data_IF_542461015688
#
_entry.id   IF_542461015688
#
_cell.length_a   1.000
_cell.length_b   1.000
_cell.length_c   1.000
_cell.angle_alpha   90.00
_cell.angle_beta   90.00
_cell.angle_gamma   90.00
#
_symmetry.space_group_name_H-M   'P 1'
#
loop_
_entity.id
_entity.type
_entity.pdbx_description
1 polymer ?
#
# COMPACT_ATOMS: atom_id res chain seq x y z
N UNK A 1 -0.61 3.72 -12.21
CA UNK A 1 -0.81 2.35 -11.63
C UNK A 1 -0.87 1.90 -9.74
N UNK A 2 -1.98 1.16 -9.86
CA UNK A 2 -1.99 1.06 -8.32
C UNK A 2 -2.19 -0.50 -8.36
N UNK A 3 -1.31 -1.11 -7.89
CA UNK A 3 -0.91 -2.61 -7.23
C UNK A 3 -2.19 -2.91 -6.47
N UNK A 4 -2.22 -4.30 -6.76
CA UNK A 4 -3.63 -4.99 -5.41
C UNK A 4 -4.64 -3.99 -5.26
N UNK A 5 -5.29 -3.13 -6.37
CA UNK A 5 -6.49 -2.09 -6.18
C UNK A 5 -7.97 -2.55 -7.02
N UNK A 6 -8.38 -3.38 -6.56
CA UNK A 6 -9.81 -4.10 -6.35
C UNK A 6 -10.75 -3.63 -5.89
N UNK A 7 -9.80 -3.69 -4.42
CA UNK A 7 -10.94 -3.24 -3.08
C UNK A 7 -9.65 -2.62 -1.93
N UNK A 8 -10.72 -2.43 -0.85
CA UNK A 8 -9.74 -2.13 -0.15
C UNK A 8 -9.21 -0.55 -0.30
N UNK A 9 -7.69 -0.59 0.43
CA UNK A 9 -6.99 0.81 0.30
C UNK A 9 -6.39 1.13 -1.26
N UNK A 10 -6.32 -0.48 -1.72
CA UNK A 10 -6.13 -0.32 -3.15
C UNK A 10 -7.21 0.76 -3.92
N UNK A 11 -8.14 0.76 -3.89
CA UNK A 11 -9.14 0.32 -4.61
C UNK A 11 -9.56 2.07 -4.37
N UNK A 12 -9.14 2.39 -3.24
CA UNK A 12 -9.87 4.03 -2.64
C UNK A 12 -8.94 5.31 -3.36
N UNK A 13 -7.38 4.73 -3.36
CA UNK A 13 -6.35 5.14 -3.99
C UNK A 13 -6.61 5.12 -5.24
N UNK A 14 -7.03 4.44 -6.13
CA UNK A 14 -6.90 4.11 -7.87
C UNK A 14 -7.92 5.20 -8.12
N UNK A 15 -9.19 5.03 -7.40
CA UNK A 15 -10.82 6.30 -7.48
C UNK A 15 -10.42 7.36 -6.90
N UNK A 16 -9.20 7.71 -5.42
CA UNK A 16 -8.66 9.39 -5.88
C UNK A 16 -8.19 9.57 -7.05
N UNK A 17 -6.99 9.45 -7.25
CA UNK A 17 -6.12 9.82 -8.31
C UNK A 17 -7.15 9.37 -9.31
N UNK A 18 -8.01 8.61 -9.98
CA UNK A 18 -9.31 9.02 -11.18
C UNK A 18 -9.70 10.58 -10.85
N UNK A 19 -10.20 10.76 -9.68
CA UNK A 19 -11.10 11.53 -9.23
C UNK A 19 -9.82 13.01 -9.51
N UNK A 20 -9.17 12.82 -9.25
CA UNK A 20 -7.75 13.99 -9.56
C UNK A 20 -7.46 13.77 -11.29
N UNK A 21 -8.11 13.49 -12.11
CA UNK A 21 -7.81 13.52 -13.24
C UNK A 21 -6.55 12.41 -13.79
N UNK A 22 -6.51 11.51 -13.00
CA UNK A 22 -5.50 10.16 -13.79
C UNK A 22 -6.19 9.13 -14.80
N UNK A 23 -5.47 8.52 -15.67
CA UNK A 23 -5.60 7.44 -16.26
C UNK A 23 -4.92 6.36 -15.34
N UNK A 24 -6.13 5.63 -14.84
CA UNK A 24 -5.40 4.76 -13.59
C UNK A 24 -5.32 3.22 -14.02
N UNK A 25 -4.59 2.81 -13.73
CA UNK A 25 -4.27 1.39 -13.99
C UNK A 25 -4.57 0.25 -13.11
N UNK A 26 -5.46 -0.33 -13.39
CA UNK A 26 -6.09 -1.29 -11.89
C UNK A 26 -5.19 -2.27 -11.75
N UNK A 27 -4.49 -3.28 -10.57
CA UNK A 27 -4.50 -4.45 -10.67
C UNK A 27 -4.88 -5.13 -9.72
N UNK A 28 -4.84 -6.58 -10.38
CA UNK A 28 -5.31 -7.85 -9.07
C UNK A 28 -4.99 -9.13 -9.53
N UNK A 29 -5.29 -10.32 -8.76
CA UNK A 29 -5.15 -11.82 -9.72
C UNK A 29 -6.54 -12.01 -10.25
N UNK A 30 -7.87 -11.78 -9.96
CA UNK A 30 -8.54 -12.28 -10.32
C UNK A 30 -9.36 -11.15 -11.79
N UNK A 31 -9.28 -11.57 -12.73
CA UNK A 31 -10.17 -10.84 -14.16
C UNK A 31 -11.36 -10.27 -13.78
N UNK A 32 -12.41 -11.01 -13.30
CA UNK A 32 -13.51 -10.68 -12.74
C UNK A 32 -13.47 -9.41 -12.36
N UNK A 33 -13.07 -9.25 -10.81
CA UNK A 33 -12.51 -8.39 -9.66
C UNK A 33 -12.05 -7.20 -10.76
N UNK A 34 -11.14 -7.27 -11.34
CA UNK A 34 -10.48 -6.38 -12.07
C UNK A 34 -11.45 -5.45 -13.18
N UNK A 35 -12.54 -6.12 -13.47
CA UNK A 35 -13.48 -5.82 -14.74
C UNK A 35 -14.30 -4.83 -14.00
N UNK A 36 -14.74 -5.52 -12.48
CA UNK A 36 -15.94 -4.91 -11.85
C UNK A 36 -14.92 -3.90 -11.34
N UNK A 37 -13.79 -3.42 -10.91
CA UNK A 37 -13.01 -2.33 -10.67
C UNK A 37 -12.79 -1.29 -11.80
N UNK A 38 -12.60 -1.65 -12.82
CA UNK A 38 -12.50 -0.73 -13.46
C UNK A 38 -14.02 0.09 -14.22
N UNK A 39 -14.73 -0.58 -14.06
CA UNK A 39 -16.26 -1.20 -14.66
C UNK A 39 -16.47 0.32 -13.68
N UNK A 40 -16.62 0.26 -11.98
CA UNK A 40 -16.74 1.24 -11.29
C UNK A 40 -16.18 2.97 -10.95
N UNK A 41 -14.97 2.54 -11.72
CA UNK A 41 -14.07 3.98 -11.93
C UNK A 41 -14.44 4.52 -12.98
N UNK A 42 -15.13 3.96 -14.33
CA UNK A 42 -15.24 4.76 -15.42
C UNK A 42 -14.25 5.03 -15.96
N UNK A 43 -14.64 6.22 -17.33
CA UNK A 43 -13.22 6.77 -18.07
C UNK A 43 -12.22 5.74 -18.66
N UNK A 44 -11.39 6.40 -18.45
CA UNK A 44 -10.07 6.00 -19.04
C UNK A 44 -8.92 4.92 -18.31
N UNK A 45 -9.76 4.13 -17.27
CA UNK A 45 -9.42 3.27 -16.30
C UNK A 45 -9.52 2.52 -17.10
N UNK A 46 -8.18 1.16 -17.01
CA UNK A 46 -7.79 -0.08 -17.76
C UNK A 46 -7.50 -0.83 -16.10
N UNK A 47 -6.93 -2.12 -16.62
CA UNK A 47 -6.42 -2.69 -15.76
C UNK A 47 -5.93 -4.38 -16.11
N UNK A 48 -5.23 -4.85 -15.41
CA UNK A 48 -4.31 -5.95 -15.77
C UNK A 48 -4.48 -7.44 -14.31
N UNK A 49 -4.89 -8.87 -14.77
CA UNK A 49 -5.25 -9.79 -14.07
C UNK A 49 -3.83 -10.24 -13.72
N UNK A 50 -3.09 -9.93 -13.48
CA UNK A 50 -1.28 -10.66 -12.74
C UNK A 50 -1.07 -10.58 -11.57
N UNK A 51 -0.47 -11.60 -11.27
CA UNK A 51 -0.47 -12.16 -10.01
C UNK A 51 1.42 -11.43 -9.81
N UNK A 52 1.33 -10.07 -9.16
CA UNK A 52 3.05 -9.52 -8.77
C UNK A 52 3.65 -9.69 -7.58
N UNK A 53 3.71 -11.20 -6.81
CA UNK A 53 3.81 -11.58 -5.95
C UNK A 53 5.38 -11.57 -7.08
N UNK A 54 5.21 -12.82 -7.91
CA UNK A 54 6.50 -13.48 -8.70
C UNK A 54 6.90 -12.84 -9.47
N UNK A 55 8.19 -12.76 -10.06
CA UNK A 55 8.63 -12.14 -11.29
C UNK A 55 8.23 -11.61 -12.40
N UNK A 56 7.27 -13.17 -13.37
CA UNK A 56 6.88 -13.23 -14.37
C UNK A 56 6.03 -12.22 -14.46
N UNK A 57 4.96 -12.26 -12.84
CA UNK A 57 3.55 -11.29 -12.94
C UNK A 57 4.57 -9.71 -12.98
N UNK A 58 5.05 -9.49 -12.67
CA UNK A 58 6.06 -8.34 -12.84
C UNK A 58 6.23 -7.87 -14.03
N UNK A 59 6.80 -8.75 -14.82
CA UNK A 59 7.75 -8.91 -16.23
C UNK A 59 6.72 -8.63 -16.82
N UNK A 60 5.58 -9.66 -16.70
CA UNK A 60 4.32 -9.39 -17.67
C UNK A 60 3.26 -7.72 -17.08
N UNK A 61 3.67 -6.91 -16.28
CA UNK A 61 2.91 -5.96 -16.21
C UNK A 61 3.89 -5.06 -16.86
N UNK A 62 5.44 -5.00 -16.57
CA UNK A 62 5.77 -3.98 -17.28
C UNK A 62 5.76 -3.66 -18.96
N UNK A 63 5.86 -5.33 -18.80
CA UNK A 63 5.54 -5.04 -20.66
C UNK A 63 4.02 -4.72 -21.27
N UNK A 64 2.79 -4.73 -20.42
CA UNK A 64 1.95 -4.34 -20.61
C UNK A 64 1.51 -2.75 -20.88
N UNK A 65 2.29 -2.37 -19.20
CA UNK A 65 2.60 -0.66 -19.04
C UNK A 65 3.63 -0.48 -18.72
N UNK A 66 4.39 0.09 -20.25
CA UNK A 66 5.95 0.57 -19.67
C UNK A 66 6.33 1.71 -19.05
N UNK A 67 5.61 2.35 -18.90
CA UNK A 67 5.90 4.20 -18.85
C UNK A 67 4.73 4.50 -17.96
N UNK A 68 4.42 4.43 -16.50
CA UNK A 68 3.55 4.96 -15.93
C UNK A 68 4.17 5.25 -15.22
N UNK A 69 3.71 7.00 -15.25
CA UNK A 69 4.12 8.08 -14.29
C UNK A 69 3.75 8.08 -13.04
N UNK A 70 3.26 7.51 -12.47
CA UNK A 70 2.46 7.60 -10.77
C UNK A 70 2.61 5.90 -10.92
N UNK A 71 3.45 5.54 -9.88
CA UNK A 71 3.24 4.14 -9.22
C UNK A 71 2.86 3.73 -7.87
N UNK A 72 1.66 3.56 -7.44
CA UNK A 72 1.77 2.90 -6.13
C UNK A 72 1.86 1.51 -5.55
N UNK A 73 2.92 1.16 -5.11
CA UNK A 73 2.76 -0.17 -4.79
C UNK A 73 2.27 -0.59 -3.53
N UNK A 74 1.29 -1.12 -3.76
CA UNK A 74 0.07 -1.19 -2.53
C UNK A 74 0.03 -2.58 -2.30
N UNK A 75 0.42 -3.61 -2.55
CA UNK A 75 0.35 -5.23 -2.79
C UNK A 75 1.07 -5.66 -1.41
N UNK A 76 0.34 -6.06 -0.55
CA UNK A 76 0.63 -6.72 0.23
C UNK A 76 -0.21 -7.94 1.27
N UNK A 77 0.23 -8.62 2.28
CA UNK A 77 -0.62 -9.50 2.48
C UNK A 77 0.12 -9.59 4.26
N UNK A 78 -0.46 -9.96 5.01
CA UNK A 78 -0.30 -9.69 6.63
C UNK A 78 -1.34 -11.36 6.98
N UNK A 79 -0.87 -11.86 7.72
CA UNK A 79 -1.15 -12.70 8.45
C UNK A 79 -0.34 -12.98 10.07
N UNK A 80 -1.58 -12.62 11.11
CA UNK A 80 -1.21 -12.79 12.32
C UNK A 80 -1.01 -14.45 12.78
N UNK A 81 0.08 -14.60 13.23
CA UNK A 81 0.79 -15.48 13.43
C UNK A 81 1.79 -16.14 14.32
N UNK A 82 1.73 -16.57 15.81
CA UNK A 82 3.09 -16.09 16.72
C UNK A 82 4.08 -16.62 15.51
N UNK A 83 5.39 -15.73 16.57
CA UNK A 83 6.96 -16.17 15.67
C UNK A 83 7.38 -17.61 15.44
N UNK A 84 7.46 -18.26 16.56
CA UNK A 84 7.39 -19.81 16.95
C UNK A 84 6.45 -20.43 15.57
N UNK A 85 5.55 -20.46 15.50
CA UNK A 85 4.68 -21.08 14.62
C UNK A 85 5.24 -20.63 12.95
N UNK A 86 5.87 -19.53 12.81
CA UNK A 86 6.51 -19.28 11.15
C UNK A 86 7.23 -19.85 10.61
N UNK A 87 7.41 -21.02 9.80
CA UNK A 87 8.37 -21.43 9.13
C UNK A 87 8.53 -20.09 7.89
N UNK A 88 10.03 -20.86 7.26
CA UNK A 88 10.51 -19.79 6.27
C UNK A 88 9.96 -19.72 4.91
N UNK A 89 8.75 -20.54 4.77
CA UNK A 89 7.65 -20.48 3.67
C UNK A 89 6.87 -19.09 3.77
N UNK A 90 6.46 -19.00 5.36
CA UNK A 90 5.48 -17.82 5.18
C UNK A 90 6.44 -16.89 5.25
N UNK A 91 7.83 -16.50 5.79
CA UNK A 91 8.70 -15.16 5.33
C UNK A 91 8.98 -14.97 4.26
N UNK A 92 9.68 -16.25 3.70
CA UNK A 92 9.20 -16.02 2.04
C UNK A 92 8.35 -15.55 1.29
N UNK A 93 6.98 -15.80 1.74
CA UNK A 93 5.74 -15.51 1.23
C UNK A 93 5.16 -13.86 1.47
N UNK A 94 5.82 -13.41 2.82
CA UNK A 94 5.78 -11.96 2.97
C UNK A 94 6.43 -11.21 2.16
N UNK A 95 8.32 -11.54 2.19
CA UNK A 95 9.08 -11.30 1.28
C UNK A 95 9.34 -10.88 0.00
N UNK A 96 8.54 -12.21 -0.97
CA UNK A 96 8.15 -12.05 -2.01
C UNK A 96 6.95 -11.03 -2.39
N UNK A 97 5.88 -10.80 -1.77
CA UNK A 97 4.56 -10.11 -1.99
C UNK A 97 4.91 -8.87 -1.52
N UNK A 98 5.33 -8.54 -0.03
CA UNK A 98 5.05 -7.30 0.61
C UNK A 98 6.58 -6.58 -0.08
N UNK A 99 7.41 -7.52 -0.57
CA UNK A 99 8.45 -6.17 -0.51
C UNK A 99 9.27 -5.56 -2.25
N UNK A 100 9.45 -7.36 -2.70
CA UNK A 100 9.66 -7.85 -4.01
C UNK A 100 9.11 -7.28 -4.92
N UNK A 101 7.48 -7.66 -4.89
CA UNK A 101 7.01 -7.02 -5.99
C UNK A 101 7.35 -5.15 -5.90
N UNK A 102 7.09 -4.50 -5.21
CA UNK A 102 7.46 -3.41 -5.00
C UNK A 102 9.34 -2.75 -5.62
N UNK A 103 9.94 -3.73 -5.47
CA UNK A 103 11.66 -3.68 -5.76
C UNK A 103 11.56 -3.90 -7.20
N UNK A 104 10.78 -4.84 -7.47
CA UNK A 104 10.96 -4.99 -9.14
C UNK A 104 10.11 -4.22 -10.05
N UNK A 105 9.34 -3.61 -9.44
CA UNK A 105 8.65 -2.34 -10.63
C UNK A 105 9.44 -1.30 -10.70
N UNK A 106 9.63 -0.98 -8.73
CA UNK A 106 10.87 0.28 -8.91
C UNK A 106 12.33 -0.05 -10.10
N UNK A 107 12.78 -1.19 -9.81
CA UNK A 107 13.39 -1.18 -10.98
C UNK A 107 13.39 -0.79 -12.36
N UNK A 108 12.49 -1.60 -12.59
CA UNK A 108 11.69 -1.22 -13.95
C UNK A 108 11.49 0.42 -14.26
N UNK A 109 10.67 1.22 -13.32
CA UNK A 109 10.29 2.08 -13.72
C UNK A 109 10.63 3.35 -13.43
N UNK A 110 11.65 3.78 -12.67
CA UNK A 110 12.63 4.71 -11.88
C UNK A 110 13.58 4.86 -12.83
N UNK A 111 13.92 3.99 -13.58
CA UNK A 111 14.81 4.68 -14.69
C UNK A 111 14.32 5.20 -15.89
N UNK A 112 13.11 4.90 -15.96
CA UNK A 112 12.21 5.85 -17.24
C UNK A 112 11.50 7.14 -16.56
N UNK A 113 10.82 7.20 -15.58
CA UNK A 113 10.78 8.20 -14.51
C UNK A 113 12.06 9.38 -14.89
N UNK A 114 12.92 9.31 -14.47
CA UNK A 114 14.63 9.54 -14.49
C UNK A 114 14.66 10.27 -15.92
N UNK A 115 14.39 9.76 -16.88
CA UNK A 115 14.87 10.18 -18.14
C UNK A 115 13.72 10.80 -18.63
N UNK A 116 12.22 10.82 -18.27
CA UNK A 116 11.13 11.85 -18.39
C UNK A 116 11.55 13.43 -17.40
N UNK A 117 12.29 13.57 -16.48
CA UNK A 117 13.12 14.39 -15.47
C UNK A 117 11.38 14.49 -14.49
N UNK A 118 10.50 13.35 -14.23
CA UNK A 118 8.97 13.61 -13.74
C UNK A 118 9.10 11.83 -13.39
N UNK A 119 8.40 11.63 -12.05
CA UNK A 119 7.78 10.34 -11.67
C UNK A 119 7.22 10.47 -10.24
N UNK A 120 6.58 9.73 -10.00
CA UNK A 120 5.98 9.28 -8.49
C UNK A 120 6.03 8.12 -8.01
N UNK A 121 7.12 7.27 -7.05
CA UNK A 121 7.13 6.14 -6.65
C UNK A 121 6.70 5.99 -5.28
N UNK A 122 5.32 5.26 -5.13
CA UNK A 122 5.12 5.32 -3.34
C UNK A 122 4.74 3.82 -3.18
N UNK A 123 5.38 3.71 -1.78
CA UNK A 123 4.96 2.29 -1.22
C UNK A 123 4.35 2.16 -0.16
N UNK A 124 3.27 1.28 -0.14
CA UNK A 124 2.43 1.72 0.84
C UNK A 124 2.85 0.26 1.83
N UNK A 125 3.11 1.32 3.02
CA UNK A 125 3.92 0.63 4.30
C UNK A 125 2.78 0.38 5.07
N UNK A 126 3.00 0.26 6.72
CA UNK A 126 2.06 0.51 7.52
C UNK A 126 2.97 1.22 9.04
N UNK A 127 2.24 1.45 9.84
CA UNK A 127 2.33 1.95 11.24
C UNK A 127 3.21 0.39 11.84
N UNK A 128 3.17 -0.77 11.58
CA UNK A 128 4.00 -1.61 11.65
C UNK A 128 5.37 -1.54 11.41
N UNK A 129 5.48 -0.90 10.34
CA UNK A 129 7.11 -0.65 9.60
C UNK A 129 7.73 -0.25 11.28
N UNK A 130 7.27 0.62 12.17
CA UNK A 130 7.95 1.49 13.22
C UNK A 130 7.37 0.35 14.39
N UNK A 131 6.41 0.46 14.99
CA UNK A 131 5.64 -0.05 16.13
C UNK A 131 5.11 -1.93 15.29
N UNK A 132 6.51 -2.82 15.45
CA UNK A 132 6.36 -3.97 15.10
C UNK A 132 5.39 -4.79 16.15
N UNK A 133 4.08 -5.72 15.34
CA UNK A 133 3.32 -6.20 16.36
C UNK A 133 3.70 -7.33 16.44
N UNK A 134 3.96 -7.86 18.04
CA UNK A 134 4.10 -9.07 18.35
C UNK A 134 3.85 -10.50 17.72
N UNK A 135 2.50 -9.77 17.15
CA UNK A 135 1.48 -11.51 16.79
C UNK A 135 1.84 -11.17 15.18
N UNK A 136 2.51 -10.52 14.35
CA UNK A 136 2.91 -10.76 13.11
C UNK A 136 4.38 -9.86 12.58
N UNK A 137 5.17 -10.52 13.99
CA UNK A 137 6.78 -10.18 13.36
C UNK A 137 7.35 -9.63 11.80
N UNK A 138 6.98 -10.92 11.31
CA UNK A 138 7.01 -10.93 9.68
C UNK A 138 6.98 -9.87 8.53
N UNK A 139 5.54 -9.74 9.18
CA UNK A 139 5.04 -8.29 8.53
C UNK A 139 5.27 -7.59 8.83
N UNK A 140 5.62 -6.73 9.93
CA UNK A 140 6.25 -5.56 10.71
C UNK A 140 7.45 -5.45 9.96
N UNK A 141 8.48 -6.72 9.82
CA UNK A 141 9.69 -6.87 9.26
C UNK A 141 9.91 -6.70 7.56
N UNK A 142 9.14 -6.89 6.61
CA UNK A 142 8.36 -6.48 5.55
C UNK A 142 8.25 -5.17 5.33
N UNK A 143 7.24 -4.64 6.12
CA UNK A 143 6.73 -3.29 5.50
C UNK A 143 8.01 -2.38 6.52
N UNK A 144 8.65 -2.53 7.24
CA UNK A 144 10.28 -2.22 8.25
C UNK A 144 10.87 -1.82 6.72
N UNK A 145 11.12 -3.01 5.53
CA UNK A 145 12.10 -3.25 4.71
C UNK A 145 11.06 -2.07 3.13
N UNK A 146 10.02 -2.07 3.21
CA UNK A 146 9.44 -0.98 2.61
C UNK A 146 9.79 0.25 2.59
N UNK A 147 9.72 0.54 3.92
CA UNK A 147 10.70 2.08 4.45
C UNK A 147 11.92 2.42 3.90
N UNK A 148 12.76 1.05 4.09
CA UNK A 148 14.17 1.66 4.06
C UNK A 148 14.42 1.52 2.56
N UNK A 149 13.76 0.93 1.74
CA UNK A 149 13.69 0.62 0.10
C UNK A 149 13.51 2.02 -0.46
N UNK A 150 12.03 2.32 0.07
CA UNK A 150 11.77 3.75 -0.53
C UNK A 150 13.08 4.87 -0.23
N UNK A 151 13.48 5.19 0.76
CA UNK A 151 14.35 6.20 1.54
C UNK A 151 15.63 5.92 0.45
N UNK A 152 15.96 4.60 0.06
CA UNK A 152 17.31 4.73 -0.28
C UNK A 152 17.14 4.62 -2.16
N UNK A 153 15.68 4.40 -2.42
CA UNK A 153 15.35 4.79 -3.54
C UNK A 153 15.31 5.98 -3.87
N UNK A 154 14.94 7.06 -2.93
CA UNK A 154 14.62 8.37 -2.96
C UNK A 154 16.08 9.43 -2.98
N UNK A 155 16.78 8.55 -2.33
CA UNK A 155 18.80 9.19 -2.69
C UNK A 155 18.67 8.92 -3.95
N UNK A 156 18.74 7.83 -4.52
CA UNK A 156 18.93 7.30 -5.91
C UNK A 156 18.80 8.17 -7.03
N UNK A 157 17.75 8.77 -6.93
CA UNK A 157 16.97 9.71 -7.76
C UNK A 157 16.91 11.26 -7.18
N UNK A 158 18.14 11.24 -6.41
CA UNK A 158 18.27 13.17 -6.56
C UNK A 158 18.77 13.82 -7.73
N UNK A 159 17.73 14.85 -7.99
CA UNK A 159 18.11 15.51 -8.80
C UNK A 159 17.69 15.22 -9.92
N UNK A 160 16.87 14.04 -10.20
CA UNK A 160 16.15 13.61 -11.59
C UNK A 160 14.28 14.41 -11.73
N UNK A 161 13.93 15.19 -10.35
CA UNK A 161 12.46 15.69 -10.38
C UNK A 161 11.64 14.60 -9.98
N UNK A 162 12.48 12.79 -9.66
CA UNK A 162 11.51 12.16 -9.50
C UNK A 162 11.25 11.97 -7.79
N UNK A 163 10.20 11.67 -7.16
CA UNK A 163 9.95 11.52 -5.71
C UNK A 163 9.73 10.02 -5.34
N UNK A 164 10.31 9.48 -4.27
CA UNK A 164 9.78 8.22 -3.88
C UNK A 164 9.68 8.53 -2.82
N UNK A 165 8.64 7.70 -1.84
CA UNK A 165 7.59 7.86 -0.37
C UNK A 165 7.56 6.75 0.08
N UNK A 166 7.08 6.37 1.27
CA UNK A 166 6.11 5.72 1.58
C UNK A 166 5.04 6.67 2.79
N UNK A 167 3.88 5.49 2.40
CA UNK A 167 2.79 5.89 3.05
C UNK A 167 2.18 4.91 4.13
N UNK A 168 1.82 5.10 5.13
CA UNK A 168 2.15 4.05 6.55
C UNK A 168 0.76 4.28 6.93
N UNK A 169 -0.23 3.58 6.52
CA UNK A 169 -1.76 3.16 7.17
C UNK A 169 -1.40 2.89 8.46
N UNK A 170 -2.16 2.85 9.68
CA UNK A 170 -2.77 2.40 10.86
C UNK A 170 -3.66 1.27 10.87
N UNK A 171 -4.22 0.97 11.74
CA UNK A 171 -5.74 0.00 11.51
C UNK A 171 -6.50 1.21 10.41
N UNK A 172 -7.22 0.29 9.60
CA UNK A 172 -7.94 0.99 8.57
C UNK A 172 -9.22 -0.40 7.84
N UNK A 173 -10.26 0.36 8.03
CA UNK A 173 -11.68 -0.40 7.85
C UNK A 173 -11.54 -0.29 6.27
N UNK A 174 -10.93 -1.57 6.24
CA UNK A 174 -10.53 -2.21 4.77
C UNK A 174 -11.62 -3.56 4.69
N UNK A 175 -11.84 -4.45 3.21
CA UNK A 175 -12.12 -5.36 2.82
C UNK A 175 -11.24 -6.67 3.85
N UNK A 176 -10.30 -6.69 4.05
CA UNK A 176 -8.95 -7.54 4.50
C UNK A 176 -9.32 -7.37 6.03
N UNK A 177 -9.08 -5.87 6.67
CA UNK A 177 -9.52 -5.60 8.00
C UNK A 177 -11.15 -6.54 8.34
N UNK A 178 -12.41 -6.57 7.48
CA UNK A 178 -13.78 -6.63 7.73
C UNK A 178 -13.11 -8.41 7.85
N UNK A 179 -12.62 -9.06 7.23
CA UNK A 179 -12.49 -10.61 7.20
C UNK A 179 -11.51 -11.28 8.11
N UNK A 180 -10.37 -10.61 8.70
CA UNK A 180 -10.33 -9.97 10.05
C UNK A 180 -11.25 -10.22 11.29
N UNK A 181 -11.72 -9.27 11.36
CA UNK A 181 -12.56 -8.98 12.14
C UNK A 181 -13.57 -9.74 12.19
N UNK A 182 -14.56 -10.54 11.26
CA UNK A 182 -15.67 -11.24 11.03
C UNK A 182 -15.88 -12.21 12.04
N UNK A 183 -15.23 -12.68 13.29
CA UNK A 183 -15.56 -13.51 14.13
C UNK A 183 -15.69 -12.57 15.48
N UNK A 184 -15.54 -10.99 15.80
CA UNK A 184 -15.97 -9.95 16.04
C UNK A 184 -17.14 -9.29 16.22
N UNK A 185 -17.77 -9.36 14.62
CA UNK A 185 -18.84 -8.35 14.20
C UNK A 185 -20.30 -9.68 14.92
N UNK A 186 -21.07 -9.48 15.68
CA UNK A 186 -22.65 -9.76 16.43
C UNK A 186 -23.81 -8.99 15.81
N UNK A 187 -25.02 -9.22 16.30
CA UNK A 187 -26.16 -8.94 15.90
C UNK A 187 -26.36 -7.31 16.69
N UNK A 188 -25.18 -7.55 17.95
CA UNK A 188 -25.52 -6.29 18.88
C UNK A 188 -23.69 -5.29 18.55
N UNK A 189 -22.76 -5.94 18.06
CA UNK A 189 -21.36 -5.41 17.54
C UNK A 189 -21.35 -5.43 15.59
N UNK A 190 -21.57 -3.90 15.74
CA UNK A 190 -21.14 -3.52 14.04
C UNK A 190 -19.72 -3.90 13.83
N UNK A 191 -19.76 -3.77 12.55
CA UNK A 191 -17.90 -3.89 12.00
C UNK A 191 -17.08 -2.40 12.64
N UNK A 192 -17.78 -1.53 12.57
CA UNK A 192 -17.37 -0.50 13.06
C UNK A 192 -16.79 -0.56 13.93
N UNK A 193 -17.88 -0.42 15.23
CA UNK A 193 -17.46 -1.24 16.56
C UNK A 193 -16.57 -2.22 16.95
N UNK A 194 -16.84 -2.95 16.51
CA UNK A 194 -15.60 -4.08 16.07
C UNK A 194 -14.06 -3.74 16.11
N UNK A 195 -13.74 -2.67 15.11
CA UNK A 195 -12.69 -2.05 14.57
C UNK A 195 -12.46 -0.66 15.63
N UNK A 196 -13.25 -0.19 16.26
CA UNK A 196 -13.10 0.55 17.41
C UNK A 196 -12.37 0.27 18.76
N UNK A 197 -13.24 -1.31 18.48
CA UNK A 197 -12.66 -2.31 20.43
C UNK A 197 -11.18 -2.45 19.81
N UNK A 198 -10.70 -2.92 18.38
CA UNK A 198 -9.31 -3.36 18.13
C UNK A 198 -8.37 -2.51 18.63
N UNK A 199 -8.76 -0.98 17.95
CA UNK A 199 -7.93 -0.30 18.03
C UNK A 199 -7.41 0.07 19.39
N UNK A 200 -8.67 0.11 20.41
CA UNK A 200 -8.21 0.13 21.74
C UNK A 200 -7.35 -0.94 22.15
N UNK A 201 -7.82 -1.96 22.02
CA UNK A 201 -7.09 -3.28 22.80
C UNK A 201 -6.01 -3.43 22.02
N UNK A 202 -5.29 -3.58 20.46
CA UNK A 202 -4.11 -3.61 20.03
C UNK A 202 -3.33 -2.06 19.59
N UNK A 203 -4.05 -1.28 20.09
CA UNK A 203 -3.07 -0.11 19.28
C UNK A 203 -3.85 1.15 20.58
N UNK A 204 -3.41 0.77 21.97
CA UNK A 204 -3.78 1.85 22.73
C UNK A 204 -3.31 3.08 22.79
N UNK A 205 -1.69 3.69 21.97
CA UNK A 205 -1.09 4.51 21.61
C UNK A 205 -2.07 5.28 20.56
N UNK A 206 -3.43 4.82 19.90
CA UNK A 206 -3.79 5.61 18.95
C UNK A 206 -4.43 6.89 19.39
N UNK A 207 -4.38 7.77 18.88
CA UNK A 207 -4.94 9.55 19.63
C UNK A 207 -6.42 9.81 19.14
N UNK A 208 -6.48 9.29 17.40
CA UNK A 208 -8.17 9.22 17.09
C UNK A 208 -9.07 8.02 18.00
N UNK A 209 -8.61 7.07 18.50
CA UNK A 209 -9.10 5.57 19.10
C UNK A 209 -10.40 5.24 17.73
N UNK A 210 -9.52 4.87 17.15
CA UNK A 210 -10.85 4.24 15.82
C UNK A 210 -9.69 3.80 14.67
N UNK A 211 -10.17 2.94 13.91
CA UNK A 211 -9.57 2.84 12.59
C UNK A 211 -9.67 4.17 11.74
N UNK A 212 -8.93 3.82 11.18
CA UNK A 212 -8.84 5.12 9.78
C UNK A 212 -9.89 4.25 8.68
N UNK A 213 -10.62 5.54 7.58
CA UNK A 213 -11.27 4.47 6.29
C UNK A 213 -10.53 4.23 5.63
N UNK A 214 -10.29 3.81 4.11
CA UNK A 214 -9.78 4.07 3.24
C UNK A 214 -9.91 5.08 2.62
N UNK A 215 -10.17 5.95 2.32
CA UNK A 215 -10.33 7.53 1.80
C UNK A 215 -9.44 8.40 2.81
N UNK A 216 -9.39 8.31 3.96
CA UNK A 216 -8.40 8.71 5.00
C UNK A 216 -6.41 8.37 4.14
N UNK A 217 -6.48 7.43 4.26
CA UNK A 217 -5.09 7.15 3.25
C UNK A 217 -5.18 7.37 2.17
N UNK A 218 -6.45 7.31 1.26
CA UNK A 218 -5.85 7.15 -0.24
C UNK A 218 -5.54 8.89 -0.42
N UNK A 219 -6.29 9.85 0.39
CA UNK A 219 -5.76 11.27 0.69
C UNK A 219 -4.49 11.88 0.52
N UNK A 220 -4.20 11.07 1.46
CA UNK A 220 -2.38 11.19 1.52
C UNK A 220 -1.86 10.80 0.59
N UNK A 221 -2.19 9.64 -0.46
CA UNK A 221 -1.18 9.18 -1.47
C UNK A 221 -1.62 10.03 -2.76
N UNK A 222 -2.84 10.79 -2.83
CA UNK A 222 -2.95 11.45 -3.96
C UNK A 222 -2.23 12.79 -3.86
N UNK A 223 -2.50 13.17 -2.27
CA UNK A 223 -1.28 14.43 -2.39
C UNK A 223 0.25 14.36 -2.61
N UNK A 224 0.45 13.26 -2.29
CA UNK A 224 1.95 12.36 -2.83
C UNK A 224 2.43 12.41 -3.72
N UNK A 225 1.18 12.02 -4.71
CA UNK A 225 0.90 11.49 -6.21
C UNK A 225 1.37 13.18 -6.99
N UNK A 226 1.07 14.16 -6.23
CA UNK A 226 0.55 15.57 -6.98
C UNK A 226 1.90 16.11 -7.33
N UNK A 227 1.91 17.38 -8.05
CA UNK A 227 2.86 18.31 -8.36
C UNK A 227 2.96 19.26 -7.02
N UNK A 228 1.69 19.49 -6.10
CA UNK A 228 2.29 19.94 -4.77
C UNK A 228 3.32 19.24 -3.37
N UNK A 229 3.35 18.12 -3.87
CA UNK A 229 4.02 17.55 -3.07
C UNK A 229 5.74 17.39 -3.58
N UNK A 230 6.48 18.14 -4.68
CA UNK A 230 7.31 17.90 -5.39
C UNK A 230 8.90 17.91 -4.43
N UNK A 231 8.67 19.02 -3.35
CA UNK A 231 9.62 18.83 -1.70
C UNK A 231 9.16 17.54 -1.14
N UNK A 232 8.73 16.79 -1.26
CA UNK A 232 8.08 15.64 -0.50
C UNK A 232 8.89 14.50 -0.95
N UNK A 233 10.21 14.03 -0.63
CA UNK A 233 11.01 12.47 -0.88
C UNK A 233 11.37 12.22 0.30
N UNK A 234 11.68 10.79 -0.02
CA UNK A 234 12.27 9.81 1.05
C UNK A 234 11.58 9.93 2.43
N UNK A 235 10.52 10.60 2.54
CA UNK A 235 9.43 10.57 3.84
C UNK A 235 9.21 9.21 3.80
N UNK A 236 8.64 9.01 5.25
CA UNK A 236 7.54 8.05 5.53
C UNK A 236 6.34 9.06 6.19
N UNK A 237 5.18 8.58 5.69
CA UNK A 237 4.22 9.48 5.73
C UNK A 237 3.51 8.97 6.53
N UNK A 238 2.85 9.11 7.88
CA UNK A 238 1.92 8.12 8.50
C UNK A 238 0.64 8.96 8.44
N UNK A 239 -0.56 7.87 8.05
CA UNK A 239 -1.73 8.18 8.30
C UNK A 239 -2.26 7.03 9.20
N UNK A 240 -1.60 6.49 10.64
CA UNK A 240 -2.19 6.22 11.57
C UNK A 240 -3.05 6.42 13.19
N UNK A 241 -3.48 7.50 12.54
CA UNK A 241 -3.73 8.02 13.97
C UNK A 241 -2.97 8.56 15.05
N UNK A 242 -1.94 8.81 14.92
CA UNK A 242 -1.36 8.53 16.27
C UNK A 242 -0.63 7.32 16.79
N UNK A 243 -0.92 5.94 16.03
CA UNK A 243 -0.79 4.95 16.88
C UNK A 243 0.67 4.11 17.01
N UNK A 244 1.69 5.09 16.09
CA UNK A 244 3.43 5.13 16.06
C UNK A 244 3.78 6.32 17.39
N UNK A 245 3.66 6.15 18.98
CA UNK A 245 4.12 6.94 19.58
C UNK A 245 5.73 7.38 19.61
N UNK A 246 5.86 8.19 18.32
CA UNK A 246 7.53 8.85 17.97
C UNK A 246 7.06 10.09 17.45
N UNK A 247 7.81 10.95 17.41
CA UNK A 247 7.67 12.67 16.93
C UNK A 247 8.12 12.20 15.96
N UNK A 248 8.95 11.27 15.51
CA UNK A 248 9.49 11.08 14.07
C UNK A 248 9.17 9.74 13.35
#
# INVERSE_FOLDING_TARGET
MVTGSTEGIGFAIARGLHEAGAAVIINGRSQQKVDAAVARLGGPARGHALDLAGAEGCDAMIRAEPEPDIVVSNLGIFLPLDFFETDDAIWDRHWQVNVMAGVRLARAYLPKMAAKSWGRFIFLGSESAFNIPVEMIHYGVSKTADVAVARGLAKRMAGTGVTVNSVLPGPTMSEGAAEMLKGHVTAERSFEQAGIDFVKTHRPTSIIERPATVEEVANMVVYVASLQASATTGAALRVDGGVVDSLV
#
